data_IF_967868704155
#
_entry.id   IF_967868704155
#
_cell.length_a   1.000
_cell.length_b   1.000
_cell.length_c   1.000
_cell.angle_alpha   90.00
_cell.angle_beta   90.00
_cell.angle_gamma   90.00
#
_symmetry.space_group_name_H-M   'P 1'
#
loop_
_entity.id
_entity.type
_entity.pdbx_description
1 polymer ?
#
# COMPACT_ATOMS: atom_id res chain seq x y z
N UNK A 1 2.15 8.91 40.97
CA UNK A 1 1.22 8.16 39.25
C UNK A 1 1.29 6.93 39.72
N UNK A 2 -0.27 6.82 39.70
CA UNK A 2 -0.74 5.21 39.28
C UNK A 2 -0.05 4.33 38.57
N UNK A 3 0.22 3.14 39.03
CA UNK A 3 0.72 2.08 37.83
C UNK A 3 -0.36 1.82 36.51
N UNK A 4 -1.72 1.89 36.96
CA UNK A 4 -2.43 1.34 35.98
C UNK A 4 -2.35 2.75 34.48
N UNK A 5 -2.39 3.65 34.66
CA UNK A 5 -2.23 5.12 33.90
C UNK A 5 -0.97 4.93 33.05
N UNK A 6 0.26 4.22 33.91
CA UNK A 6 1.67 3.68 32.66
C UNK A 6 1.16 2.57 31.75
N UNK A 7 0.21 1.64 32.57
CA UNK A 7 -0.25 0.43 31.11
C UNK A 7 -0.60 1.51 30.16
N UNK A 8 -2.28 2.24 30.69
CA UNK A 8 -2.61 2.55 29.39
C UNK A 8 -2.02 3.31 28.80
N UNK A 9 -0.90 4.19 28.76
CA UNK A 9 -0.34 4.72 28.24
C UNK A 9 0.84 3.90 27.24
N UNK A 10 1.28 2.80 27.61
CA UNK A 10 1.48 1.91 26.92
C UNK A 10 1.00 1.46 25.76
N UNK A 11 -0.09 0.52 26.34
CA UNK A 11 -0.84 -0.19 25.27
C UNK A 11 -1.28 0.64 24.28
N UNK A 12 -1.93 2.02 24.47
CA UNK A 12 -2.17 2.75 23.10
C UNK A 12 -0.94 2.90 22.33
N UNK A 13 0.49 3.03 22.63
CA UNK A 13 1.45 3.23 22.34
C UNK A 13 1.83 1.95 21.42
N UNK A 14 1.78 1.08 21.59
CA UNK A 14 1.83 -0.36 20.79
C UNK A 14 0.97 -0.32 19.66
N UNK A 15 -0.40 -0.15 20.38
CA UNK A 15 -1.66 -0.36 19.11
C UNK A 15 -1.82 0.89 18.06
N UNK A 16 -1.15 1.62 18.72
CA UNK A 16 -0.60 2.88 17.57
C UNK A 16 0.39 2.47 16.38
N UNK A 17 1.55 1.69 17.42
CA UNK A 17 2.48 1.37 16.68
C UNK A 17 1.95 0.04 15.58
N UNK A 18 1.56 -0.55 16.24
CA UNK A 18 0.71 -1.87 15.94
C UNK A 18 0.08 -1.43 14.19
N UNK A 19 -0.79 -0.10 14.39
CA UNK A 19 -1.58 0.17 12.99
C UNK A 19 -0.54 0.79 11.76
N UNK A 20 0.04 1.76 12.67
CA UNK A 20 1.17 2.14 11.34
C UNK A 20 1.88 1.07 10.71
N UNK A 21 2.49 -0.13 11.47
CA UNK A 21 3.05 -1.01 11.14
C UNK A 21 2.21 -2.10 9.71
N UNK A 22 0.77 -2.55 10.32
CA UNK A 22 0.11 -2.73 9.26
C UNK A 22 0.09 -1.55 8.33
N UNK A 23 -0.67 -0.45 8.48
CA UNK A 23 -0.86 0.60 7.39
C UNK A 23 0.70 0.31 6.01
N UNK A 24 2.12 0.59 6.57
CA UNK A 24 2.89 0.19 6.41
C UNK A 24 3.14 -0.95 5.48
N UNK A 25 2.72 -2.06 5.63
CA UNK A 25 3.15 -3.20 5.08
C UNK A 25 2.16 -3.26 3.77
N UNK A 26 0.70 -2.83 4.23
CA UNK A 26 -0.64 -2.74 3.20
C UNK A 26 0.23 -1.89 1.77
N UNK A 27 0.94 -0.35 2.58
CA UNK A 27 1.04 0.18 0.83
C UNK A 27 2.40 -0.27 0.46
N UNK A 28 3.10 -1.48 1.16
CA UNK A 28 4.58 -2.19 0.48
C UNK A 28 3.79 -3.40 -0.71
N UNK A 29 2.41 -3.82 -0.11
CA UNK A 29 2.05 -4.72 -1.46
C UNK A 29 1.39 -3.72 -1.86
N UNK A 30 0.71 -2.72 -1.70
CA UNK A 30 0.01 -1.91 -3.32
C UNK A 30 1.34 -0.92 -3.95
N UNK A 31 2.53 -0.59 -3.50
CA UNK A 31 3.79 -0.20 -4.50
C UNK A 31 4.31 -1.71 -5.20
N UNK A 32 4.16 -2.78 -4.61
CA UNK A 32 4.57 -3.87 -5.44
C UNK A 32 3.81 -4.41 -6.14
N UNK A 33 2.39 -4.22 -5.85
CA UNK A 33 1.09 -4.48 -7.27
C UNK A 33 1.37 -3.37 -8.25
N UNK A 34 1.75 -2.05 -8.14
CA UNK A 34 1.77 -1.43 -8.69
C UNK A 34 3.40 -1.21 -9.79
N UNK A 35 4.34 -1.77 -9.26
CA UNK A 35 5.30 -1.74 -9.87
C UNK A 35 5.34 -3.31 -10.67
N UNK A 36 4.51 -4.20 -10.37
CA UNK A 36 3.73 -5.48 -11.35
C UNK A 36 3.59 -5.11 -12.52
N UNK A 37 2.39 -4.50 -12.77
CA UNK A 37 1.67 -3.50 -13.58
C UNK A 37 2.38 -2.93 -14.34
N UNK A 38 3.52 -2.21 -13.85
CA UNK A 38 4.56 -0.72 -14.92
C UNK A 38 5.47 -2.37 -15.82
N UNK A 39 5.39 -2.72 -15.11
CA UNK A 39 6.70 -3.75 -15.81
C UNK A 39 5.49 -4.31 -17.10
N UNK A 40 4.33 -5.08 -16.60
CA UNK A 40 3.17 -5.19 -17.70
C UNK A 40 3.32 -3.55 -19.02
N UNK A 41 2.70 -2.69 -18.54
CA UNK A 41 2.84 -1.87 -19.35
C UNK A 41 3.85 -1.29 -19.89
N UNK A 42 5.20 -1.52 -19.55
CA UNK A 42 6.19 -1.15 -19.83
C UNK A 42 7.06 -2.54 -21.00
N UNK A 43 6.89 -3.43 -20.72
CA UNK A 43 7.18 -4.83 -21.65
C UNK A 43 6.19 -4.33 -23.17
N UNK A 44 7.55 -4.66 -23.97
CA UNK A 44 7.37 -4.50 -25.54
C UNK A 44 6.74 -5.12 -26.06
N UNK A 45 6.93 -6.42 -25.39
CA UNK A 45 6.09 -8.20 -26.13
C UNK A 45 4.71 -8.07 -25.59
N UNK A 46 4.55 -7.24 -24.40
CA UNK A 46 2.95 -7.27 -23.68
C UNK A 46 1.71 -6.60 -25.18
N UNK A 47 1.10 -7.45 -25.41
CA UNK A 47 0.14 -7.32 -26.15
C UNK A 47 -0.57 -6.07 -26.07
N UNK A 48 -1.12 -5.18 -26.94
CA UNK A 48 -1.64 -3.95 -26.68
C UNK A 48 -3.20 -4.15 -25.75
N UNK A 49 -3.63 -5.27 -25.63
CA UNK A 49 -4.44 -5.29 -24.53
C UNK A 49 -4.01 -5.27 -22.95
N UNK A 50 -3.23 -6.14 -22.64
CA UNK A 50 -2.70 -6.10 -21.43
C UNK A 50 -1.84 -5.44 -20.83
N UNK A 51 -1.51 -4.53 -22.24
CA UNK A 51 -0.55 -3.06 -21.85
C UNK A 51 -2.38 -2.01 -21.21
N UNK A 52 -3.23 -2.07 -22.02
CA UNK A 52 -4.43 -1.45 -21.89
C UNK A 52 -5.05 -1.53 -20.45
N UNK A 53 -5.05 -2.97 -20.02
CA UNK A 53 -5.92 -3.54 -18.51
C UNK A 53 -4.81 -3.29 -17.41
N UNK A 54 -3.28 -3.12 -17.72
CA UNK A 54 -2.33 -2.78 -16.69
C UNK A 54 -2.60 -1.25 -16.65
N UNK A 55 -2.50 -0.48 -17.34
CA UNK A 55 -3.08 1.27 -17.43
C UNK A 55 -3.85 1.51 -16.48
N UNK A 56 -5.12 0.50 -16.95
CA UNK A 56 -6.36 0.36 -16.42
C UNK A 56 -6.35 0.55 -14.77
N UNK A 57 -5.77 -0.74 -14.53
CA UNK A 57 -5.60 -1.51 -12.99
C UNK A 57 -4.58 -0.02 -12.16
N UNK A 58 -3.74 0.51 -13.05
CA UNK A 58 -2.73 1.46 -12.30
C UNK A 58 -3.81 2.52 -11.90
N UNK A 59 -4.75 3.32 -12.84
CA UNK A 59 -5.79 4.73 -12.54
C UNK A 59 -6.30 4.46 -11.35
N UNK A 60 -7.05 2.95 -11.41
CA UNK A 60 -7.73 2.95 -10.20
C UNK A 60 -7.11 2.44 -9.20
N UNK A 61 -5.99 2.15 -8.97
CA UNK A 61 -4.74 2.40 -8.04
C UNK A 61 -4.44 3.39 -7.39
N UNK A 62 -4.50 4.33 -8.46
CA UNK A 62 -4.05 5.91 -8.27
C UNK A 62 -5.63 6.38 -7.36
N UNK A 63 -6.72 6.40 -7.33
CA UNK A 63 -8.10 6.34 -6.98
C UNK A 63 -8.04 6.13 -6.02
N UNK A 64 -7.77 5.15 -5.57
CA UNK A 64 -8.31 4.55 -4.38
C UNK A 64 -7.06 4.40 -2.90
N UNK A 65 -5.51 4.55 -3.69
CA UNK A 65 -4.91 4.65 -2.76
C UNK A 65 -3.68 5.52 -2.39
N UNK A 66 -4.48 7.14 -3.25
CA UNK A 66 -3.76 8.48 -3.35
C UNK A 66 -1.76 8.26 -3.35
N UNK A 67 -1.89 6.88 -4.67
CA UNK A 67 -0.39 7.13 -4.44
C UNK A 67 -0.04 7.72 -5.64
N UNK A 68 0.81 8.57 -5.16
CA UNK A 68 1.91 9.34 -6.01
C UNK A 68 2.29 8.42 -7.59
N UNK A 69 1.50 7.97 -8.34
CA UNK A 69 2.53 6.96 -9.49
C UNK A 69 3.41 7.59 -10.04
#
# INVERSE_FOLDING_TARGET
MNKSNAQGIATRKRNEQARRERHRQEMEEVKAQAAALRQIRDNPDATPGERLEAIKMLEDMKRRYVIIL
#
